data_IF_336014051211
#
_entry.id   IF_336014051211
#
_cell.length_a   1.000
_cell.length_b   1.000
_cell.length_c   1.000
_cell.angle_alpha   90.00
_cell.angle_beta   90.00
_cell.angle_gamma   90.00
#
_symmetry.space_group_name_H-M   'P 1'
#
loop_
_entity.id
_entity.type
_entity.pdbx_description
1 polymer ?
#
# COMPACT_ATOMS: atom_id res chain seq x y z
N UNK A 1 3.25 -8.31 -17.07
CA UNK A 1 4.09 -7.97 -16.14
C UNK A 1 4.08 -7.76 -14.77
N UNK A 2 4.40 -7.80 -13.81
CA UNK A 2 3.88 -7.37 -12.19
C UNK A 2 5.54 -7.12 -11.72
N UNK A 3 5.09 -6.40 -10.85
CA UNK A 3 6.29 -5.15 -9.76
C UNK A 3 5.67 -4.76 -9.07
N UNK A 4 6.56 -4.46 -7.58
CA UNK A 4 6.34 -3.42 -6.49
C UNK A 4 7.08 -2.39 -6.22
N UNK A 5 6.98 -1.60 -6.41
CA UNK A 5 8.02 -0.61 -5.35
C UNK A 5 7.23 0.01 -3.97
N UNK A 6 8.05 0.12 -2.51
CA UNK A 6 7.43 0.93 -1.92
C UNK A 6 8.45 1.95 -2.14
N UNK A 7 7.74 3.32 -0.77
CA UNK A 7 8.19 5.03 -0.99
C UNK A 7 7.77 4.94 0.17
N UNK A 8 8.17 6.26 0.39
CA UNK A 8 7.55 7.00 2.04
C UNK A 8 6.07 7.27 2.23
N UNK A 9 5.74 7.06 2.42
CA UNK A 9 3.95 7.76 2.62
C UNK A 9 3.70 9.73 2.06
N UNK A 10 3.52 9.95 1.66
CA UNK A 10 2.86 11.55 1.10
C UNK A 10 2.94 11.79 3.11
N UNK A 11 3.50 13.26 2.86
CA UNK A 11 3.09 13.76 4.01
C UNK A 11 1.99 14.32 4.58
N UNK A 12 1.05 14.39 3.34
CA UNK A 12 -0.06 14.74 4.24
C UNK A 12 -0.93 13.40 3.65
N UNK A 13 -0.67 12.24 3.59
CA UNK A 13 -1.50 11.16 3.65
C UNK A 13 -2.55 11.02 2.97
N UNK A 14 -2.32 11.20 2.11
CA UNK A 14 -3.25 11.49 0.59
C UNK A 14 -2.87 10.81 -0.68
N UNK A 15 -3.67 9.63 -0.95
CA UNK A 15 -2.89 8.97 -2.15
C UNK A 15 -4.57 8.61 -3.21
N UNK A 16 -4.19 9.14 -4.82
CA UNK A 16 -5.40 8.78 -5.67
C UNK A 16 -4.95 7.89 -6.57
N UNK A 17 -6.33 7.01 -6.99
CA UNK A 17 -5.63 6.31 -7.71
C UNK A 17 -7.21 6.65 -8.63
N UNK A 18 -6.64 7.53 -10.15
CA UNK A 18 -7.36 8.11 -11.40
C UNK A 18 -7.44 6.99 -12.69
N UNK A 19 -8.61 5.95 -12.80
CA UNK A 19 -8.83 5.75 -13.90
C UNK A 19 -9.20 6.74 -15.44
N UNK A 20 -8.00 7.37 -16.08
CA UNK A 20 -8.29 8.02 -17.06
C UNK A 20 -9.45 8.45 -17.77
N UNK A 21 -9.44 7.27 -18.62
CA UNK A 21 -10.65 6.83 -19.61
C UNK A 21 -12.02 7.45 -18.97
N UNK A 22 -12.62 6.92 -17.69
CA UNK A 22 -13.68 6.99 -16.81
C UNK A 22 -14.33 8.16 -15.94
N UNK A 23 -12.81 8.82 -15.97
CA UNK A 23 -12.52 10.07 -14.78
C UNK A 23 -12.66 9.87 -13.44
N UNK A 24 -12.84 8.62 -12.83
CA UNK A 24 -13.07 7.77 -11.66
C UNK A 24 -12.03 7.77 -10.98
N UNK A 25 -11.98 8.07 -9.59
CA UNK A 25 -11.40 8.39 -8.62
C UNK A 25 -11.18 7.20 -7.39
N UNK A 26 -10.51 6.49 -6.93
CA UNK A 26 -10.28 6.01 -5.71
C UNK A 26 -9.19 7.30 -4.85
N UNK A 27 -9.56 7.41 -3.55
CA UNK A 27 -8.96 8.35 -2.94
C UNK A 27 -8.73 7.50 -1.65
N UNK A 28 -7.56 7.40 -0.63
CA UNK A 28 -7.43 6.82 0.36
C UNK A 28 -6.60 7.74 1.19
N UNK A 29 -6.73 8.02 2.52
CA UNK A 29 -6.77 9.04 3.20
C UNK A 29 -6.22 8.37 4.69
N UNK A 30 -4.90 8.71 5.24
CA UNK A 30 -4.16 8.09 6.73
C UNK A 30 -3.39 8.88 7.24
N UNK A 31 -3.49 8.38 8.35
CA UNK A 31 -1.86 9.27 8.85
C UNK A 31 -0.75 8.42 8.81
N UNK A 32 0.41 9.32 8.21
CA UNK A 32 1.15 9.01 7.79
C UNK A 32 2.60 8.68 8.99
N UNK A 33 2.00 8.99 10.33
CA UNK A 33 3.41 8.90 11.35
C UNK A 33 2.52 7.51 11.87
N UNK A 34 1.43 6.95 11.40
CA UNK A 34 0.69 5.85 11.59
C UNK A 34 1.15 4.68 10.48
N UNK A 35 0.90 5.19 9.11
CA UNK A 35 1.01 4.14 8.03
C UNK A 35 2.26 4.93 7.48
N UNK A 36 3.28 4.48 7.53
CA UNK A 36 4.65 5.25 7.17
C UNK A 36 5.13 5.04 5.53
N UNK A 37 4.40 4.41 5.23
CA UNK A 37 4.93 3.88 4.10
C UNK A 37 3.67 3.27 2.86
N UNK A 38 3.99 3.71 1.74
CA UNK A 38 3.33 3.50 0.26
C UNK A 38 3.49 1.80 -0.92
N UNK A 39 3.12 1.11 -0.92
CA UNK A 39 3.41 0.16 -1.43
C UNK A 39 2.72 0.71 -3.22
N UNK A 40 3.32 0.54 -4.08
CA UNK A 40 2.70 0.69 -5.39
C UNK A 40 2.80 -0.74 -6.44
N UNK A 41 1.82 -1.70 -5.99
CA UNK A 41 1.79 -2.64 -7.15
C UNK A 41 1.21 -2.81 -8.36
N UNK A 42 1.66 -3.50 -9.64
CA UNK A 42 0.81 -3.17 -10.95
C UNK A 42 1.27 -4.91 -11.26
N UNK A 43 -0.25 -5.22 -11.76
CA UNK A 43 -0.30 -6.06 -12.84
C UNK A 43 -1.12 -5.90 -13.95
N UNK A 44 -0.49 -6.02 -15.12
CA UNK A 44 -0.45 -6.29 -16.56
C UNK A 44 -0.38 -7.84 -17.20
N UNK A 45 -1.55 -8.39 -16.50
CA UNK A 45 -1.84 -9.54 -17.11
C UNK A 45 -0.70 -11.12 -16.87
N UNK A 46 0.05 -10.50 -15.95
CA UNK A 46 1.21 -11.73 -15.28
C UNK A 46 0.32 -12.65 -13.89
N UNK A 47 -0.69 -11.86 -13.58
CA UNK A 47 -1.49 -13.20 -12.30
C UNK A 47 -2.86 -12.73 -12.83
N UNK A 48 -4.29 -14.05 -12.43
CA UNK A 48 -3.69 -15.01 -11.67
C UNK A 48 -2.55 -16.03 -12.95
N UNK A 49 -1.60 -17.36 -12.25
CA UNK A 49 -1.27 -17.60 -13.54
C UNK A 49 -1.67 -19.18 -13.57
N UNK A 50 -3.37 -18.78 -13.02
CA UNK A 50 -4.55 -19.95 -13.52
C UNK A 50 -5.66 -19.02 -13.62
N UNK A 51 -6.56 -19.40 -14.45
CA UNK A 51 -7.69 -18.54 -15.03
C UNK A 51 -7.34 -17.08 -15.65
N UNK A 52 -8.16 -16.38 -15.90
CA UNK A 52 -8.20 -14.84 -16.83
C UNK A 52 -7.02 -13.85 -16.24
N UNK A 53 -6.25 -13.42 -16.88
CA UNK A 53 -5.23 -12.68 -16.10
C UNK A 53 -5.63 -11.45 -16.31
N UNK A 54 -5.52 -10.86 -15.12
CA UNK A 54 -5.83 -9.23 -15.05
C UNK A 54 -5.15 -8.29 -15.16
N UNK A 55 -5.50 -6.90 -15.39
CA UNK A 55 -5.09 -6.13 -15.37
C UNK A 55 -5.51 -4.92 -13.92
N UNK A 56 -4.25 -4.91 -13.08
CA UNK A 56 -5.21 -3.55 -12.06
C UNK A 56 -4.05 -3.04 -11.48
N UNK A 57 -3.76 -2.12 -10.82
CA UNK A 57 -3.54 -0.98 -9.97
C UNK A 57 -3.51 -1.28 -8.42
N UNK A 58 -2.77 -1.56 -7.36
CA UNK A 58 -2.68 -1.82 -6.14
C UNK A 58 -2.18 -0.74 -5.24
N UNK A 59 -2.88 0.41 -4.43
CA UNK A 59 -2.40 1.15 -3.72
C UNK A 59 -2.56 0.69 -2.31
N UNK A 60 -1.03 0.59 -1.90
CA UNK A 60 -0.99 -0.78 -0.60
C UNK A 60 0.01 0.48 0.69
N UNK A 61 -1.17 0.95 1.48
CA UNK A 61 -0.38 1.40 2.46
C UNK A 61 -0.58 0.82 3.74
N UNK A 62 0.80 1.08 3.98
CA UNK A 62 1.28 -0.15 4.72
C UNK A 62 2.63 0.70 5.77
N UNK A 63 2.56 -0.20 7.15
CA UNK A 63 3.78 -0.13 7.99
C UNK A 63 5.08 -0.55 8.20
N UNK A 64 5.67 -1.08 7.15
CA UNK A 64 6.67 -1.63 6.88
C UNK A 64 7.06 -1.43 5.81
N UNK A 65 8.52 -1.54 5.57
CA UNK A 65 9.51 -0.48 4.22
C UNK A 65 9.03 -1.19 3.10
N UNK A 66 9.29 -3.10 3.26
CA UNK A 66 9.25 -3.91 2.33
C UNK A 66 8.39 -5.26 2.45
N UNK A 67 8.13 -6.52 2.27
CA UNK A 67 7.21 -7.45 2.08
C UNK A 67 8.26 -8.20 2.98
N UNK A 68 9.81 -8.38 3.11
CA UNK A 68 10.18 -9.18 4.11
C UNK A 68 10.29 -8.26 5.40
N UNK A 69 10.16 -9.34 6.39
CA UNK A 69 10.09 -8.73 7.71
C UNK A 69 11.64 -8.74 8.58
N UNK A 70 12.38 -9.75 7.45
CA UNK A 70 13.77 -9.29 7.94
C UNK A 70 14.52 -8.20 7.76
N UNK A 71 14.45 -7.92 6.60
CA UNK A 71 14.59 -6.46 6.04
C UNK A 71 14.12 -5.50 7.04
N UNK A 72 12.85 -5.11 7.09
CA UNK A 72 12.46 -4.31 7.44
C UNK A 72 12.65 -4.57 9.04
N UNK A 73 13.20 -5.67 9.64
CA UNK A 73 13.68 -5.24 10.83
C UNK A 73 15.12 -4.65 10.81
N UNK A 74 16.09 -5.00 10.15
CA UNK A 74 17.77 -4.20 9.56
C UNK A 74 17.16 -2.69 9.46
N UNK A 75 16.39 -2.26 8.63
CA UNK A 75 15.94 -1.15 8.19
C UNK A 75 14.89 -0.31 9.25
N UNK A 76 15.47 -0.73 10.54
CA UNK A 76 14.55 -0.04 11.42
C UNK A 76 12.42 0.12 11.79
N UNK A 77 11.94 -0.55 10.75
CA UNK A 77 10.52 -0.15 9.92
C UNK A 77 9.67 -1.12 10.42
N UNK A 78 10.18 -2.14 10.93
CA UNK A 78 9.51 -3.35 11.60
C UNK A 78 8.30 -2.85 12.71
N UNK A 79 7.20 -3.34 12.69
CA UNK A 79 6.70 -2.48 14.15
C UNK A 79 6.88 -3.85 15.14
N UNK A 80 7.41 -3.39 16.45
CA UNK A 80 7.69 -4.43 17.67
C UNK A 80 6.23 -4.14 18.82
N UNK A 81 6.12 -4.76 19.19
CA UNK A 81 4.64 -4.80 19.80
C UNK A 81 5.28 -5.64 21.08
N UNK A 82 5.23 -5.15 22.33
CA UNK A 82 5.78 -5.80 23.69
C UNK A 82 4.34 -6.71 24.00
N UNK A 83 4.54 -7.59 24.75
CA UNK A 83 3.76 -8.84 25.57
C UNK A 83 2.24 -7.50 25.99
N UNK A 84 1.11 -8.04 25.33
CA UNK A 84 -0.47 -7.27 25.74
C UNK A 84 -0.27 -5.97 25.25
N UNK A 85 0.64 -5.24 24.33
CA UNK A 85 0.49 -4.17 23.38
C UNK A 85 -0.33 -4.30 22.40
N UNK A 86 -0.62 -2.89 21.54
CA UNK A 86 -1.68 -2.99 20.52
C UNK A 86 -1.21 -1.86 20.09
N UNK A 87 -1.56 -1.75 18.61
CA UNK A 87 -1.40 -0.85 17.47
C UNK A 87 -2.68 -0.71 17.11
N UNK A 88 -3.16 0.41 16.71
CA UNK A 88 -4.78 0.92 15.64
C UNK A 88 -4.09 1.52 14.94
N UNK A 89 -4.84 1.50 13.28
CA UNK A 89 -4.48 2.46 12.42
C UNK A 89 -5.97 2.74 11.44
N UNK A 90 -5.61 3.68 10.83
CA UNK A 90 -7.14 3.96 10.01
C UNK A 90 -6.66 4.45 8.43
N UNK A 91 -7.65 3.73 7.84
CA UNK A 91 -7.79 4.31 6.41
C UNK A 91 -9.42 4.47 5.76
N UNK A 92 -9.51 5.79 5.31
CA UNK A 92 -10.57 6.36 4.98
C UNK A 92 -10.13 6.29 2.98
N UNK A 93 -11.68 5.21 2.91
CA UNK A 93 -11.48 5.16 1.24
C UNK A 93 -12.80 5.88 0.91
N UNK A 94 -12.66 6.92 -0.33
CA UNK A 94 -13.70 7.43 -1.03
C UNK A 94 -13.51 7.18 -2.49
N UNK A 95 -14.91 6.79 -3.18
CA UNK A 95 -14.61 6.68 -4.71
C UNK A 95 -15.55 7.48 -5.41
N UNK A 96 -15.20 8.60 -6.10
CA UNK A 96 -15.59 9.10 -7.39
C UNK A 96 -15.77 9.04 -8.99
#
# INVERSE_FOLDING_TARGET
MTDKVVLDAPIDGVVKLKKLKSGRVLTMKFAPTEIPYLGICYNFGAWPLTGEPATWVALEPTTGRTDRLDECMKLGSANILKARESKTWQLELEIN
#
